data_IF_123380993785
#
_entry.id   IF_123380993785
#
_cell.length_a   1.000
_cell.length_b   1.000
_cell.length_c   1.000
_cell.angle_alpha   90.00
_cell.angle_beta   90.00
_cell.angle_gamma   90.00
#
_symmetry.space_group_name_H-M   'P 1'
#
loop_
_entity.id
_entity.type
_entity.pdbx_description
1 polymer ?
#
# COMPACT_ATOMS: atom_id res chain seq x y z
N UNK A 1 -14.12 -5.40 12.38
CA UNK A 1 -13.15 -5.06 12.66
C UNK A 1 -12.51 -3.48 12.53
N UNK A 2 -12.25 -3.41 12.95
CA UNK A 2 -11.42 -1.81 12.80
C UNK A 2 -10.91 -1.13 11.61
N UNK A 3 -11.88 -0.55 10.92
CA UNK A 3 -11.33 0.07 9.72
C UNK A 3 -10.63 1.08 10.15
N UNK A 4 -9.42 1.49 9.17
CA UNK A 4 -8.59 2.82 9.41
C UNK A 4 -9.31 3.83 8.59
N UNK A 5 -9.40 5.58 8.49
CA UNK A 5 -9.93 6.86 8.56
C UNK A 5 -9.68 6.94 7.31
N UNK A 6 -8.91 6.84 6.47
CA UNK A 6 -8.28 7.42 5.64
C UNK A 6 -8.36 6.53 4.16
N UNK A 7 -7.29 5.13 4.86
CA UNK A 7 -7.14 4.35 3.32
C UNK A 7 -8.62 3.72 2.55
N UNK A 8 -9.52 3.69 3.52
CA UNK A 8 -10.45 2.64 3.43
C UNK A 8 -10.05 0.76 3.20
N UNK A 9 -9.22 0.88 4.80
CA UNK A 9 -9.05 -0.95 4.25
C UNK A 9 -9.18 -1.06 6.06
N UNK A 10 -9.20 -2.19 6.13
CA UNK A 10 -9.35 -3.07 7.49
C UNK A 10 -8.21 -4.31 7.20
N UNK A 11 -8.17 -4.83 8.39
CA UNK A 11 -7.30 -6.12 8.53
C UNK A 11 -7.43 -7.15 7.79
N UNK A 12 -8.62 -7.47 7.42
CA UNK A 12 -9.05 -8.42 6.32
C UNK A 12 -8.82 -8.29 5.05
N UNK A 13 -8.84 -7.14 4.70
CA UNK A 13 -8.18 -6.87 3.18
C UNK A 13 -6.54 -6.74 2.96
N UNK A 14 -5.69 -6.29 4.57
CA UNK A 14 -4.38 -6.78 4.17
C UNK A 14 -3.62 -8.08 4.05
N UNK A 15 -4.56 -9.02 4.63
CA UNK A 15 -4.64 -10.12 4.54
C UNK A 15 -3.20 -10.96 5.10
N UNK A 16 -2.68 -10.36 6.41
CA UNK A 16 -1.67 -10.75 6.81
C UNK A 16 -0.16 -10.27 6.21
N UNK A 17 -0.18 -9.18 5.61
CA UNK A 17 0.85 -8.67 4.89
C UNK A 17 1.38 -7.52 5.95
N UNK A 18 3.65 -7.91 6.19
CA UNK A 18 3.43 -7.15 7.20
C UNK A 18 4.53 -6.18 6.18
N UNK A 19 4.40 -6.20 4.33
CA UNK A 19 5.25 -5.53 3.95
C UNK A 19 4.88 -4.78 3.35
N UNK A 20 5.03 -3.34 3.11
CA UNK A 20 4.01 -2.22 1.73
C UNK A 20 5.14 -1.91 1.35
N UNK A 21 4.64 -1.58 -0.15
CA UNK A 21 5.59 -1.05 -1.19
C UNK A 21 5.08 0.44 -1.25
N UNK A 22 5.53 1.71 -1.47
CA UNK A 22 5.04 2.87 -1.58
C UNK A 22 5.46 3.78 -2.63
N UNK A 23 5.05 3.98 -3.67
CA UNK A 23 4.60 4.76 -4.52
C UNK A 23 3.87 6.10 -3.93
N UNK A 24 4.69 7.12 -4.80
CA UNK A 24 3.86 8.16 -4.60
C UNK A 24 2.73 9.03 -4.95
N UNK A 25 2.88 8.46 -6.14
CA UNK A 25 1.72 8.24 -7.47
C UNK A 25 0.75 7.05 -7.29
N UNK A 26 -0.38 7.71 -7.47
CA UNK A 26 -1.73 6.15 -7.34
C UNK A 26 -1.55 5.54 -8.60
N UNK A 27 -1.15 6.46 -9.91
CA UNK A 27 -1.28 5.92 -10.94
C UNK A 27 -0.25 5.00 -11.40
N UNK A 28 0.89 4.61 -9.94
CA UNK A 28 1.74 3.48 -10.56
C UNK A 28 1.89 2.40 -9.57
N UNK A 29 0.69 2.47 -8.27
CA UNK A 29 -0.10 1.06 -7.59
C UNK A 29 -0.47 -0.07 -8.15
N UNK A 30 -1.20 0.29 -9.73
CA UNK A 30 -1.96 -1.15 -10.66
C UNK A 30 -0.42 -1.79 -11.14
N UNK A 31 0.37 -0.76 -11.96
CA UNK A 31 1.46 -1.30 -12.53
C UNK A 31 2.40 -2.20 -11.78
N UNK A 32 2.74 -1.90 -10.39
CA UNK A 32 3.46 -2.61 -9.72
C UNK A 32 2.65 -3.71 -9.12
N UNK A 33 1.29 -3.74 -8.73
CA UNK A 33 1.02 -4.73 -8.46
C UNK A 33 0.84 -5.84 -9.76
N UNK A 34 0.59 -5.44 -10.73
CA UNK A 34 0.90 -6.46 -11.95
C UNK A 34 1.75 -7.38 -12.22
N UNK A 35 3.12 -6.68 -11.74
CA UNK A 35 4.47 -7.53 -11.47
C UNK A 35 4.25 -8.97 -9.80
N UNK A 36 3.15 -8.45 -9.51
CA UNK A 36 2.91 -9.49 -8.01
C UNK A 36 2.31 -10.77 -8.92
N UNK A 37 2.36 -12.05 -8.04
CA UNK A 37 1.44 -12.97 -8.47
C UNK A 37 -0.33 -12.27 -7.36
N UNK A 38 -1.38 -12.83 -8.05
CA UNK A 38 -2.68 -12.62 -7.66
C UNK A 38 -2.94 -11.42 -7.09
N UNK A 39 -2.41 -10.59 -8.10
CA UNK A 39 -2.93 -8.66 -7.77
C UNK A 39 -4.75 -8.43 -7.64
N UNK A 40 -4.91 -8.01 -6.55
CA UNK A 40 -6.47 -7.44 -6.22
C UNK A 40 -6.15 -6.50 -5.88
N UNK A 41 -7.00 -5.54 -6.83
CA UNK A 41 -7.62 -4.22 -5.98
C UNK A 41 -8.62 -4.67 -4.42
N UNK A 42 -7.99 -3.56 -3.88
CA UNK A 42 -8.56 -3.32 -2.18
C UNK A 42 -9.70 -2.26 -2.46
N UNK A 43 -8.78 -0.86 -2.25
CA UNK A 43 -9.21 0.47 -2.00
C UNK A 43 -8.93 1.72 -2.56
N UNK A 44 -9.26 2.89 -3.21
CA UNK A 44 -8.90 4.08 -3.51
C UNK A 44 -9.60 5.14 -3.18
N UNK A 45 -9.14 5.53 -2.33
CA UNK A 45 -9.88 7.12 -1.33
C UNK A 45 -9.04 8.52 -1.61
N UNK A 46 -8.81 9.23 -1.73
CA UNK A 46 -8.16 10.23 -2.77
C UNK A 46 -6.97 10.16 -3.26
N UNK A 47 -5.56 10.17 -2.68
CA UNK A 47 -4.48 9.85 -3.07
C UNK A 47 -4.02 8.64 -2.58
N UNK A 48 -5.23 7.90 -2.27
CA UNK A 48 -4.46 6.58 -1.73
C UNK A 48 -5.16 5.50 -2.50
N UNK A 49 -4.55 4.69 -3.55
CA UNK A 49 -4.72 3.61 -4.45
C UNK A 49 -3.65 2.48 -3.05
N UNK A 50 -4.72 1.44 -3.34
CA UNK A 50 -4.09 0.22 -2.96
C UNK A 50 -4.55 -1.23 -3.75
N UNK A 51 -3.70 -2.43 -3.78
CA UNK A 51 -3.51 -3.17 -4.07
C UNK A 51 -3.24 -4.22 -3.11
N UNK A 52 -3.83 -5.26 -3.17
CA UNK A 52 -2.61 -6.98 -2.35
C UNK A 52 -2.29 -7.61 -3.77
N UNK A 53 -0.93 -8.45 -3.38
CA UNK A 53 -0.70 -9.24 -4.18
C UNK A 53 0.43 -10.02 -3.49
N UNK A 54 1.25 -11.33 -4.26
CA UNK A 54 1.88 -12.06 -3.21
C UNK A 54 2.94 -11.97 -4.74
N UNK A 55 4.31 -11.53 -3.02
CA UNK A 55 5.71 -12.02 -4.22
C UNK A 55 6.20 -13.35 -4.31
N UNK A 56 6.79 -13.91 -5.44
CA UNK A 56 7.64 -15.54 -5.66
C UNK A 56 7.15 -15.87 -4.04
N UNK A 57 7.21 -17.08 -3.71
CA UNK A 57 6.79 -17.90 -2.90
C UNK A 57 5.70 -17.42 -1.09
N UNK A 58 5.04 -16.77 -1.72
CA UNK A 58 3.62 -16.74 -1.35
C UNK A 58 3.61 -15.77 -0.13
N UNK A 59 4.37 -15.13 -0.17
CA UNK A 59 4.79 -14.10 1.17
C UNK A 59 3.46 -12.66 0.85
N UNK A 60 2.59 -12.44 1.41
CA UNK A 60 1.16 -11.15 0.94
C UNK A 60 1.96 -9.83 1.27
N UNK A 61 1.99 -8.93 -0.25
CA UNK A 61 2.23 -7.63 0.08
C UNK A 61 0.93 -6.36 -0.41
N UNK A 62 1.17 -5.56 0.22
CA UNK A 62 0.12 -4.40 -0.19
C UNK A 62 1.17 -3.61 -0.90
N UNK A 63 0.74 -3.15 -2.13
CA UNK A 63 1.25 -1.66 -2.87
C UNK A 63 0.31 -0.69 -2.25
N UNK A 64 0.57 0.78 -1.63
CA UNK A 64 -0.23 1.73 -1.22
C UNK A 64 0.15 2.91 -2.06
N UNK A 65 -0.19 3.78 -2.41
CA UNK A 65 0.12 5.22 -2.86
C UNK A 65 0.20 6.11 -1.46
N UNK A 66 0.98 7.26 -1.63
CA UNK A 66 1.14 8.20 -0.36
C UNK A 66 1.13 9.38 -0.50
N UNK A 67 0.63 9.77 -2.04
CA UNK A 67 0.72 11.07 -2.30
C UNK A 67 1.84 11.54 -2.15
N UNK A 68 1.76 12.89 -2.47
CA UNK A 68 3.14 14.06 -2.50
C UNK A 68 3.10 14.51 -1.36
N UNK A 69 4.46 14.55 -0.33
CA UNK A 69 5.20 15.11 0.68
C UNK A 69 4.73 13.92 2.12
N UNK A 70 5.38 14.38 2.85
CA UNK A 70 5.14 14.18 4.25
C UNK A 70 3.58 13.93 5.05
N UNK A 71 3.18 14.70 4.75
CA UNK A 71 1.54 14.93 5.99
C UNK A 71 0.39 13.46 4.79
N UNK A 72 0.16 13.14 3.70
CA UNK A 72 0.01 12.46 3.46
C UNK A 72 0.46 11.10 3.63
N UNK A 73 1.82 10.76 3.42
CA UNK A 73 2.72 10.07 3.55
C UNK A 73 2.91 9.63 5.08
N UNK A 74 2.55 10.02 6.47
CA UNK A 74 2.49 9.60 7.39
C UNK A 74 1.35 9.36 7.82
N UNK A 75 -0.08 9.43 7.60
CA UNK A 75 -1.72 9.14 7.24
C UNK A 75 -1.20 7.47 6.56
N UNK A 76 -0.54 7.24 5.46
CA UNK A 76 -0.63 5.90 4.94
C UNK A 76 0.12 5.19 5.65
N UNK A 77 1.07 5.35 6.03
CA UNK A 77 2.39 4.66 7.12
C UNK A 77 1.46 4.36 7.93
N UNK A 78 1.31 5.27 9.22
CA UNK A 78 0.55 5.40 10.35
C UNK A 78 -0.98 3.92 10.28
N UNK A 79 -1.71 4.21 9.25
CA UNK A 79 -2.89 3.64 8.89
C UNK A 79 -2.37 2.07 8.29
N UNK A 80 -1.78 1.69 7.47
CA UNK A 80 -1.12 0.15 7.29
C UNK A 80 -0.04 -0.41 8.71
N UNK A 81 0.37 0.55 9.15
CA UNK A 81 0.76 -0.03 10.55
C UNK A 81 -0.14 -0.04 11.48
N UNK A 82 -1.14 0.16 11.62
CA UNK A 82 -2.73 -0.01 12.62
C UNK A 82 -3.16 -1.61 11.77
N UNK A 83 -3.05 -1.97 10.90
CA UNK A 83 -3.54 -2.88 10.02
C UNK A 83 -2.45 -4.13 10.16
N UNK A 84 -1.22 -3.94 10.49
CA UNK A 84 -0.01 -4.90 11.00
C UNK A 84 0.89 -4.67 10.20
N UNK A 85 0.91 -3.80 9.22
CA UNK A 85 2.36 -3.38 8.45
C UNK A 85 3.75 -3.05 8.98
N UNK A 86 4.86 -3.67 9.03
CA UNK A 86 6.14 -3.70 9.79
C UNK A 86 6.82 -2.93 8.83
N UNK A 87 7.19 -3.58 7.14
CA UNK A 87 8.27 -2.75 6.59
C UNK A 87 7.41 -1.83 5.77
N UNK A 88 8.52 -0.42 5.36
CA UNK A 88 7.58 0.14 4.33
C UNK A 88 8.95 0.14 3.12
N UNK A 89 8.57 -0.24 2.01
CA UNK A 89 9.81 0.09 0.40
C UNK A 89 9.38 1.25 -0.63
N UNK A 90 9.84 2.47 -0.06
CA UNK A 90 9.45 4.02 -0.62
C UNK A 90 10.14 3.52 -2.01
N UNK A 91 9.09 3.53 -3.31
CA UNK A 91 9.24 3.92 -4.72
C UNK A 91 9.08 5.33 -5.23
N UNK A 92 10.45 5.97 -5.72
CA UNK A 92 10.02 7.22 -6.54
C UNK A 92 10.81 7.69 -7.42
N UNK A 93 10.66 8.88 -8.05
CA UNK A 93 11.75 9.51 -9.40
C UNK A 93 12.24 10.60 -8.22
N UNK A 94 13.90 10.93 -8.80
CA UNK A 94 14.31 11.97 -8.36
C UNK A 94 15.14 12.70 -9.61
N UNK A 95 15.32 13.84 -9.52
CA UNK A 95 16.50 14.60 -10.17
C UNK A 95 18.01 14.86 -9.58
N UNK A 96 18.90 14.39 -10.09
CA UNK A 96 20.46 14.34 -9.59
C UNK A 96 21.04 15.41 -10.00
#
# INVERSE_FOLDING_TARGET
>A
MAEVFHLGLDRSLVDGATLAILPGDPARVPRIAELLEEPRFLASAREFTSYRGLVPGGLPVVVCSTGIGGPSTSIAVEELAQLGVRTFLRVGTTGS
#
